data_IF_111434069475
#
_entry.id   IF_111434069475
#
_cell.length_a   1.000
_cell.length_b   1.000
_cell.length_c   1.000
_cell.angle_alpha   90.00
_cell.angle_beta   90.00
_cell.angle_gamma   90.00
#
_symmetry.space_group_name_H-M   'P 1'
#
loop_
_entity.id
_entity.type
_entity.pdbx_description
1 polymer ?
#
# COMPACT_ATOMS: atom_id res chain seq x y z
N UNK A 1 11.06 13.67 0.41
CA UNK A 1 11.01 12.35 0.17
C UNK A 1 11.89 11.52 1.23
N UNK A 2 12.61 12.00 1.86
CA UNK A 2 13.21 10.91 3.18
C UNK A 2 12.32 10.87 4.13
N UNK A 3 11.78 12.09 4.41
CA UNK A 3 10.63 11.98 5.75
C UNK A 3 9.16 11.01 5.40
N UNK A 4 9.24 10.80 4.35
CA UNK A 4 8.21 10.14 3.71
C UNK A 4 8.69 8.87 3.61
N UNK A 5 9.77 8.60 3.07
CA UNK A 5 10.08 6.90 3.04
C UNK A 5 10.25 6.21 4.91
N UNK A 6 10.91 7.19 5.70
CA UNK A 6 10.92 7.18 6.90
C UNK A 6 9.80 6.89 7.64
N UNK A 7 8.51 7.25 7.14
CA UNK A 7 7.18 7.18 7.92
C UNK A 7 6.82 5.86 6.73
N UNK A 8 7.00 5.44 5.63
CA UNK A 8 6.31 4.73 5.19
C UNK A 8 7.05 2.98 5.45
N UNK A 9 7.87 3.09 6.02
CA UNK A 9 8.81 2.47 6.87
C UNK A 9 8.15 1.90 8.24
N UNK A 10 7.94 2.73 8.74
CA UNK A 10 7.93 2.52 10.36
C UNK A 10 5.86 2.08 10.35
N UNK A 11 5.09 2.82 9.08
CA UNK A 11 3.75 2.06 8.70
C UNK A 11 3.95 0.62 8.42
N UNK A 12 4.82 0.32 7.60
CA UNK A 12 4.45 -1.09 6.86
C UNK A 12 5.44 -1.86 8.01
N UNK A 13 6.39 -1.35 8.87
CA UNK A 13 6.71 -2.58 10.08
C UNK A 13 5.50 -2.46 10.73
N UNK A 14 5.23 -1.56 11.08
CA UNK A 14 4.13 -1.77 12.14
C UNK A 14 3.24 -2.43 11.89
N UNK A 15 2.74 -2.16 10.58
CA UNK A 15 1.74 -3.21 9.77
C UNK A 15 2.00 -4.64 10.26
N UNK A 16 3.38 -4.80 9.37
CA UNK A 16 3.84 -6.37 9.20
C UNK A 16 3.94 -7.01 10.74
N UNK A 17 4.23 -6.27 11.70
CA UNK A 17 4.37 -6.70 13.17
C UNK A 17 2.75 -7.26 13.88
N UNK A 18 1.82 -6.06 13.21
CA UNK A 18 0.65 -5.84 14.03
C UNK A 18 -0.18 -7.53 12.91
N UNK A 19 0.51 -8.31 12.41
CA UNK A 19 -0.13 -9.29 11.88
C UNK A 19 0.33 -10.75 12.35
N UNK A 20 1.78 -10.56 13.18
CA UNK A 20 1.79 -11.42 13.78
C UNK A 20 1.27 -11.85 15.41
N UNK A 21 1.13 -10.44 15.64
CA UNK A 21 0.17 -10.18 17.34
C UNK A 21 -0.81 -10.90 17.18
N UNK A 22 -2.01 -10.63 16.29
CA UNK A 22 -3.51 -11.10 15.93
C UNK A 22 -3.22 -12.57 15.94
N UNK A 23 -3.85 -13.21 17.02
CA UNK A 23 -3.88 -14.81 16.84
C UNK A 23 -4.55 -15.24 15.81
N UNK A 24 -5.73 -14.66 15.41
CA UNK A 24 -6.23 -15.13 13.88
C UNK A 24 -5.46 -15.03 12.83
N UNK A 25 -5.00 -13.98 12.61
CA UNK A 25 -4.36 -13.96 11.57
C UNK A 25 -2.42 -13.94 11.89
N UNK A 26 -2.68 -14.78 12.78
CA UNK A 26 -1.08 -15.26 12.84
C UNK A 26 -0.41 -16.26 12.02
N UNK A 27 -1.15 -17.37 11.71
CA UNK A 27 -0.55 -18.62 10.72
C UNK A 27 -0.57 -17.85 8.88
N UNK A 28 -1.49 -16.31 8.97
CA UNK A 28 -0.98 -16.37 7.65
C UNK A 28 -0.44 -14.88 7.50
N UNK A 29 0.12 -14.79 8.60
CA UNK A 29 1.37 -13.68 8.85
C UNK A 29 2.41 -14.10 8.55
N UNK A 30 2.86 -15.41 9.15
CA UNK A 30 3.95 -16.57 9.32
C UNK A 30 4.15 -16.79 7.66
N UNK A 31 3.35 -16.33 6.81
CA UNK A 31 3.26 -16.78 5.32
C UNK A 31 4.41 -15.89 4.34
N UNK A 32 4.90 -16.37 3.57
CA UNK A 32 5.32 -15.46 2.14
C UNK A 32 4.56 -14.35 2.12
N UNK A 33 3.32 -14.63 1.50
CA UNK A 33 2.43 -13.85 0.99
C UNK A 33 2.10 -12.73 2.19
N UNK A 34 2.29 -12.73 3.14
CA UNK A 34 2.44 -11.64 4.00
C UNK A 34 3.52 -10.37 4.08
N UNK A 35 4.50 -11.25 3.53
CA UNK A 35 6.16 -10.12 3.69
C UNK A 35 5.85 -9.77 2.21
N UNK A 36 5.12 -10.41 1.32
CA UNK A 36 5.38 -10.14 -0.45
C UNK A 36 4.12 -8.75 -0.45
N UNK A 37 3.26 -9.05 0.41
CA UNK A 37 2.08 -7.85 0.53
C UNK A 37 2.25 -6.81 1.08
N UNK A 38 2.98 -7.07 2.35
CA UNK A 38 3.57 -5.38 3.05
C UNK A 38 5.15 -4.92 2.03
N UNK A 39 5.47 -5.53 1.38
CA UNK A 39 6.99 -4.86 0.96
C UNK A 39 6.20 -4.77 -0.50
N UNK A 40 5.47 -5.40 -1.43
CA UNK A 40 4.84 -4.75 -2.46
C UNK A 40 4.12 -3.63 -2.19
N UNK A 41 3.05 -3.10 -1.83
CA UNK A 41 2.25 -2.22 -1.02
C UNK A 41 3.23 -0.99 -0.59
N UNK A 42 4.44 -1.07 0.27
CA UNK A 42 5.41 -0.25 0.24
C UNK A 42 5.97 0.68 -0.51
N UNK A 43 6.80 -0.66 -1.54
CA UNK A 43 7.75 -0.16 -2.66
C UNK A 43 6.47 0.37 -3.91
N UNK A 44 5.40 -0.31 -4.00
CA UNK A 44 4.40 0.39 -4.95
C UNK A 44 3.87 1.82 -4.83
N UNK A 45 3.81 2.06 -3.02
CA UNK A 45 3.12 3.82 -2.54
C UNK A 45 4.28 4.63 -2.98
N UNK A 46 5.68 4.01 -2.49
CA UNK A 46 7.13 4.78 -2.49
C UNK A 46 6.91 5.07 -4.01
N UNK A 47 6.62 4.20 -5.21
CA UNK A 47 6.89 5.02 -6.57
C UNK A 47 5.73 5.45 -6.69
N UNK A 48 4.85 5.47 -6.62
CA UNK A 48 3.18 6.06 -6.42
C UNK A 48 3.72 7.35 -6.00
N UNK A 49 3.86 7.74 -5.05
CA UNK A 49 4.45 9.06 -4.30
C UNK A 49 5.71 9.74 -4.93
N UNK A 50 6.92 9.51 -5.09
CA UNK A 50 7.45 9.82 -6.45
C UNK A 50 6.66 10.04 -7.70
N UNK A 51 5.97 9.54 -8.20
CA UNK A 51 4.76 10.34 -9.36
C UNK A 51 4.60 11.29 -9.01
N UNK A 52 3.66 11.45 -8.08
CA UNK A 52 2.66 12.40 -7.47
C UNK A 52 3.73 13.38 -7.19
N UNK A 53 5.10 13.42 -6.56
CA UNK A 53 6.18 14.94 -6.51
C UNK A 53 6.31 15.45 -7.95
N UNK A 54 6.63 14.15 -8.66
CA UNK A 54 6.90 14.69 -10.01
C UNK A 54 6.18 15.91 -11.00
N UNK A 55 5.06 15.18 -10.24
CA UNK A 55 3.60 16.08 -11.10
C UNK A 55 3.55 17.29 -10.49
N UNK A 56 3.34 17.48 -8.68
CA UNK A 56 3.50 18.66 -8.43
C UNK A 56 4.19 19.45 -9.03
N UNK A 57 5.64 19.00 -9.27
CA UNK A 57 6.73 20.14 -10.09
C UNK A 57 6.16 20.68 -11.29
N UNK A 58 5.14 20.19 -11.95
CA UNK A 58 4.69 20.79 -13.43
C UNK A 58 3.50 21.39 -13.64
N UNK A 59 2.48 20.83 -12.77
CA UNK A 59 0.76 21.78 -12.81
C UNK A 59 0.61 21.22 -12.08
N UNK A 60 -0.74 22.22 -11.48
CA UNK A 60 -2.09 21.59 -10.59
C UNK A 60 -2.31 20.55 -10.92
N UNK A 61 -3.02 20.38 -12.43
CA UNK A 61 -3.57 19.90 -12.88
C UNK A 61 -3.16 17.91 -13.40
N UNK A 62 -1.95 18.50 -13.40
CA UNK A 62 -1.19 17.02 -12.89
C UNK A 62 -1.18 15.89 -11.69
N UNK A 63 -0.56 17.45 -10.83
CA UNK A 63 -0.55 17.17 -9.51
C UNK A 63 -2.10 16.20 -9.39
N UNK A 64 -3.52 16.48 -9.92
CA UNK A 64 -4.24 15.71 -9.52
C UNK A 64 -4.97 14.83 -9.82
N UNK A 65 -4.08 14.52 -11.11
CA UNK A 65 -4.37 13.50 -12.27
C UNK A 65 -3.06 12.68 -11.55
N UNK A 66 -2.39 12.64 -10.80
CA UNK A 66 -1.06 11.64 -10.55
C UNK A 66 -1.63 11.32 -9.10
N UNK A 67 -2.76 11.90 -8.32
CA UNK A 67 -3.24 11.64 -6.96
C UNK A 67 -4.22 10.65 -7.48
N UNK A 68 -5.07 11.12 -8.22
CA UNK A 68 -6.47 9.97 -8.64
C UNK A 68 -5.61 8.66 -9.13
N UNK A 69 -4.52 8.75 -10.55
CA UNK A 69 -3.96 8.15 -10.93
C UNK A 69 -2.83 6.58 -10.02
N UNK A 70 -2.50 7.73 -9.22
CA UNK A 70 -2.00 6.28 -8.16
C UNK A 70 -3.03 5.98 -7.03
N UNK A 71 -3.96 6.28 -6.45
CA UNK A 71 -5.18 5.98 -6.01
C UNK A 71 -6.21 4.60 -7.20
N UNK A 72 -6.30 5.17 -8.61
CA UNK A 72 -6.69 3.84 -9.23
C UNK A 72 -5.68 3.03 -9.51
N UNK A 73 -4.52 3.07 -9.47
CA UNK A 73 -3.74 2.33 -9.57
C UNK A 73 -3.20 1.17 -8.34
N UNK A 74 -3.60 1.61 -7.35
CA UNK A 74 -3.71 0.46 -5.70
C UNK A 74 -4.49 -0.25 -6.19
N UNK A 75 -5.75 0.49 -6.71
CA UNK A 75 -7.00 -0.65 -6.85
C UNK A 75 -7.12 -1.52 -7.53
N UNK A 76 -6.56 -0.89 -8.84
CA UNK A 76 -6.27 -2.07 -9.71
C UNK A 76 -5.29 -2.82 -9.12
N UNK A 77 -4.38 -2.96 -8.77
CA UNK A 77 -3.30 -4.05 -8.26
C UNK A 77 -3.95 -4.62 -7.28
N UNK A 78 -4.56 -4.15 -6.07
CA UNK A 78 -5.48 -4.86 -5.34
C UNK A 78 -6.00 -6.59 -5.76
N UNK A 79 -6.82 -5.40 -6.75
CA UNK A 79 -8.15 -6.99 -7.41
C UNK A 79 -6.75 -8.01 -8.45
N UNK A 80 -5.75 -7.11 -8.94
CA UNK A 80 -4.98 -8.14 -9.65
C UNK A 80 -4.63 -9.60 -8.26
N UNK A 81 -3.60 -8.46 -7.49
CA UNK A 81 -3.37 -9.42 -6.12
C UNK A 81 -4.57 -10.24 -5.87
N UNK A 82 -5.51 -10.01 -5.18
CA UNK A 82 -6.62 -10.72 -5.26
C UNK A 82 -7.16 -11.70 -6.24
N UNK A 83 -7.08 -11.76 -7.31
CA UNK A 83 -7.33 -12.44 -8.17
C UNK A 83 -6.59 -13.58 -8.32
N UNK A 84 -5.00 -13.24 -8.10
CA UNK A 84 -4.21 -14.28 -8.32
C UNK A 84 -3.45 -14.47 -7.00
N UNK A 85 -3.91 -14.60 -5.95
CA UNK A 85 -4.06 -15.41 -5.12
C UNK A 85 -4.95 -16.28 -4.72
N UNK A 86 -6.53 -16.38 -5.26
CA UNK A 86 -7.44 -16.88 -5.32
C UNK A 86 -7.43 -18.04 -6.26
N UNK A 87 -6.76 -17.36 -7.38
CA UNK A 87 -7.32 -18.16 -8.68
C UNK A 87 -5.93 -19.29 -8.75
N UNK A 88 -4.61 -18.92 -8.64
CA UNK A 88 -3.30 -19.01 -8.80
C UNK A 88 -3.25 -19.91 -7.61
N UNK A 89 -2.53 -19.35 -6.47
CA UNK A 89 -2.10 -19.74 -5.19
C UNK A 89 -3.53 -20.71 -4.13
N UNK A 90 -4.21 -20.75 -4.64
CA UNK A 90 -5.07 -21.50 -3.85
C UNK A 90 -5.98 -21.25 -2.52
N UNK A 91 -5.86 -19.84 -2.49
CA UNK A 91 -6.83 -19.25 -1.35
C UNK A 91 -6.72 -19.97 -0.21
N UNK A 92 -5.66 -20.47 0.49
CA UNK A 92 -5.86 -21.28 1.80
C UNK A 92 -6.08 -20.25 3.04
N UNK A 93 -5.66 -19.20 2.95
CA UNK A 93 -5.99 -18.31 4.09
C UNK A 93 -6.79 -16.54 3.06
N UNK A 94 -7.86 -17.19 2.59
CA UNK A 94 -8.35 -15.99 1.95
C UNK A 94 -9.01 -14.92 2.58
N UNK A 95 -9.46 -15.38 3.71
CA UNK A 95 -9.80 -14.63 4.61
C UNK A 95 -9.15 -13.59 5.46
N UNK A 96 -8.09 -13.86 6.40
CA UNK A 96 -6.74 -13.46 6.58
C UNK A 96 -6.49 -12.77 5.28
N UNK A 97 -6.23 -13.22 4.19
CA UNK A 97 -5.48 -12.09 3.32
C UNK A 97 -6.10 -11.56 2.78
N UNK A 98 -7.74 -11.56 2.66
CA UNK A 98 -8.35 -10.28 2.28
C UNK A 98 -8.47 -9.42 3.15
N UNK A 99 -8.20 -9.24 4.55
CA UNK A 99 -8.39 -8.45 5.34
C UNK A 99 -6.61 -7.61 5.74
N UNK A 100 -5.58 -8.12 5.79
CA UNK A 100 -4.67 -8.28 5.03
C UNK A 100 -3.70 -7.25 4.32
N UNK A 101 -4.73 -7.68 2.67
CA UNK A 101 -4.45 -6.58 1.35
C UNK A 101 -4.97 -5.42 1.98
N UNK A 102 -6.63 -5.37 2.22
CA UNK A 102 -7.09 -4.05 2.54
C UNK A 102 -6.50 -3.38 3.48
N UNK A 103 -6.17 -3.73 4.45
CA UNK A 103 -5.12 -3.37 5.82
C UNK A 103 -4.08 -2.33 5.43
N UNK A 104 -2.84 -3.48 4.33
CA UNK A 104 -2.29 -2.61 3.53
C UNK A 104 -2.37 -1.38 2.55
N UNK A 105 -3.53 -1.74 2.40
CA UNK A 105 -4.15 -1.26 0.98
C UNK A 105 -4.70 0.50 1.77
N UNK A 106 -5.40 0.24 3.29
CA UNK A 106 -5.63 1.67 3.38
C UNK A 106 -4.55 2.43 4.19
N UNK A 107 -3.53 1.54 4.77
CA UNK A 107 -2.91 2.07 5.49
C UNK A 107 -1.61 3.21 4.78
N UNK A 108 -1.54 2.25 3.66
CA UNK A 108 -0.29 2.80 2.74
C UNK A 108 -1.26 4.27 1.91
N UNK A 109 -2.80 4.02 1.29
CA UNK A 109 -3.08 5.14 0.73
C UNK A 109 -3.35 6.00 1.42
N UNK A 110 -3.60 5.97 2.89
CA UNK A 110 -3.96 7.09 3.64
C UNK A 110 -2.55 7.79 3.97
N UNK A 111 -1.74 6.82 4.30
CA UNK A 111 0.12 7.64 4.32
C UNK A 111 -0.09 8.61 2.81
N UNK A 112 0.05 8.20 1.90
CA UNK A 112 0.23 8.63 0.47
C UNK A 112 -0.76 10.06 0.57
N UNK A 113 -2.23 10.12 0.62
CA UNK A 113 -2.93 11.00 -0.17
C UNK A 113 -2.75 11.72 1.47
N UNK A 114 -2.41 12.18 2.76
CA UNK A 114 -2.07 12.46 3.47
C UNK A 114 -0.79 13.40 3.32
N UNK A 115 0.40 12.44 3.13
CA UNK A 115 1.38 13.09 2.48
C UNK A 115 1.37 14.05 1.14
N UNK A 116 0.27 13.63 0.26
CA UNK A 116 0.04 14.86 -1.17
C UNK A 116 -0.42 15.80 -0.56
N UNK A 117 -1.41 15.83 0.25
CA UNK A 117 -1.58 16.92 0.70
C UNK A 117 -1.03 18.13 1.46
N UNK A 118 0.27 17.78 1.97
CA UNK A 118 1.12 18.18 2.38
C UNK A 118 1.93 18.75 1.23
N UNK A 119 1.78 18.44 0.24
CA UNK A 119 2.60 19.27 -0.89
C UNK A 119 1.53 20.54 -1.71
N UNK A 120 0.51 19.88 -1.76
CA UNK A 120 -0.62 20.90 -2.48
C UNK A 120 -0.42 22.08 -1.15
N UNK A 121 -0.12 22.39 0.18
CA UNK A 121 -0.13 23.45 0.52
C UNK A 121 0.96 24.13 0.94
N UNK A 122 2.21 24.01 0.46
CA UNK A 122 3.29 24.27 0.64
C UNK A 122 3.72 25.43 -0.22
#
# INVERSE_FOLDING_TARGET
>A
MKAFIQTSILVNLGLYAVGHVIPAFSEFASTWAWAMLVVGYAVLTLLLFHWIVRAATKSPMQFVTAVNGATAAKMLTSLAIVTYYLVAVGGVHRIPFALGLFGAFAANTFLLVASSQKISHG
#
